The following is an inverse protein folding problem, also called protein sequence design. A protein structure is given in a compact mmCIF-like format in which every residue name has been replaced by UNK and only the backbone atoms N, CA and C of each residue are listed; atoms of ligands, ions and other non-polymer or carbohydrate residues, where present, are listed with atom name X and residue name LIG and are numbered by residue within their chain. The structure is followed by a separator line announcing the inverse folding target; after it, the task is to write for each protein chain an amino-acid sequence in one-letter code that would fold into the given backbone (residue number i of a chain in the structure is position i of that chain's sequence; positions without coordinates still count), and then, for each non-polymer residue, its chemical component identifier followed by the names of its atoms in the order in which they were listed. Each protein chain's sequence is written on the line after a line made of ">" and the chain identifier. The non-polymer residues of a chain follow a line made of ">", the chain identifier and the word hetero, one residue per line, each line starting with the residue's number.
data_IF_636747169161
#
_entry.id   IF_636747169161
#
_cell.length_a   1.000
_cell.length_b   1.000
_cell.length_c   1.000
_cell.angle_alpha   90.00
_cell.angle_beta   90.00
_cell.angle_gamma   90.00
#
_symmetry.space_group_name_H-M   'P 1'
#
loop_
_entity.id
_entity.type
_entity.pdbx_description
1 polymer ?
#
# COMPACT_ATOMS: atom_id res chain seq x y z
N UNK A 1 18.59 13.03 -25.87
CA UNK A 1 17.30 12.41 -26.43
C UNK A 1 16.93 12.26 -25.91
N UNK A 2 15.23 12.11 -25.19
CA UNK A 2 14.29 11.71 -24.76
C UNK A 2 13.51 10.93 -26.00
N UNK A 3 13.46 9.53 -26.02
CA UNK A 3 12.28 9.12 -27.23
C UNK A 3 11.21 7.99 -26.11
N UNK A 4 9.75 8.56 -26.22
CA UNK A 4 9.20 7.46 -25.81
C UNK A 4 8.33 6.42 -26.74
N UNK A 5 8.79 5.14 -26.84
CA UNK A 5 7.87 3.94 -27.14
C UNK A 5 7.01 3.69 -26.07
N UNK A 6 5.72 3.78 -27.03
CA UNK A 6 4.02 3.51 -26.04
C UNK A 6 3.93 1.55 -25.87
N UNK A 7 3.28 1.18 -24.82
CA UNK A 7 3.26 -0.14 -25.09
C UNK A 7 2.82 -0.80 -26.22
N UNK A 8 1.68 -0.20 -27.21
CA UNK A 8 1.02 -0.49 -28.14
C UNK A 8 1.90 -0.68 -29.15
N UNK A 9 3.00 0.13 -29.28
CA UNK A 9 4.23 0.00 -30.43
C UNK A 9 5.17 -1.05 -30.26
N UNK A 10 5.43 -1.31 -28.59
CA UNK A 10 5.83 -2.49 -27.87
C UNK A 10 5.60 -3.98 -28.20
N UNK A 11 3.89 -3.77 -28.42
CA UNK A 11 3.43 -4.95 -28.78
C UNK A 11 2.96 -5.47 -30.36
N UNK A 12 2.75 -3.94 -31.00
CA UNK A 12 2.85 -4.11 -32.38
C UNK A 12 4.54 -4.97 -32.82
N UNK A 13 5.55 -4.53 -32.52
CA UNK A 13 6.63 -5.27 -32.83
C UNK A 13 7.39 -6.48 -32.54
N UNK A 14 6.11 -6.91 -31.01
CA UNK A 14 7.14 -8.34 -30.49
C UNK A 14 5.85 -8.97 -30.32
N UNK A 15 4.81 -8.76 -30.43
CA UNK A 15 3.49 -10.13 -30.37
C UNK A 15 2.94 -9.60 -31.66
N UNK A 16 3.09 -8.65 -32.87
CA UNK A 16 2.42 -8.01 -33.90
C UNK A 16 0.73 -8.66 -34.44
N UNK A 17 0.29 -9.37 -33.63
CA UNK A 17 -0.79 -9.88 -34.40
C UNK A 17 -2.05 -10.02 -33.13
N UNK A 18 -1.98 -9.99 -31.98
CA UNK A 18 -2.69 -10.51 -30.96
C UNK A 18 -3.37 -9.17 -29.80
N UNK A 19 -4.22 -8.86 -30.55
CA UNK A 19 -4.86 -7.51 -29.72
C UNK A 19 -6.74 -7.91 -28.58
N UNK A 20 -6.37 -7.92 -27.43
CA UNK A 20 -7.61 -8.22 -26.72
C UNK A 20 -7.94 -6.78 -26.60
N UNK A 21 -9.34 -7.08 -26.77
CA UNK A 21 -10.21 -5.38 -26.27
C UNK A 21 -11.42 -5.49 -24.92
N UNK A 22 -11.20 -4.99 -24.11
CA UNK A 22 -12.07 -5.14 -22.55
C UNK A 22 -12.63 -3.84 -22.24
N UNK A 23 -14.12 -4.35 -22.28
CA UNK A 23 -14.91 -3.38 -22.19
C UNK A 23 -14.27 -2.15 -20.88
N UNK A 24 -14.84 -1.29 -20.83
CA UNK A 24 -14.94 0.07 -19.86
C UNK A 24 -14.75 -0.80 -18.59
N UNK A 25 -14.40 -0.21 -17.64
CA UNK A 25 -13.55 -0.56 -16.00
C UNK A 25 -13.86 -2.25 -15.79
N UNK A 26 -13.69 -3.39 -16.69
CA UNK A 26 -13.92 -4.64 -16.77
C UNK A 26 -12.90 -5.07 -16.05
N UNK A 27 -11.52 -4.66 -17.14
CA UNK A 27 -10.43 -4.62 -16.04
C UNK A 27 -9.96 -4.93 -15.28
N UNK A 28 -10.57 -3.66 -14.25
CA UNK A 28 -10.37 -3.14 -13.16
C UNK A 28 -11.15 -4.47 -12.01
N UNK A 29 -12.09 -4.80 -12.19
CA UNK A 29 -13.18 -5.72 -11.16
C UNK A 29 -12.37 -7.06 -11.58
N UNK A 30 -11.92 -7.81 -13.23
CA UNK A 30 -11.15 -8.68 -12.97
C UNK A 30 -9.89 -8.71 -12.32
N UNK A 31 -9.08 -7.98 -12.10
CA UNK A 31 -8.12 -7.44 -11.37
C UNK A 31 -8.24 -7.52 -9.71
N UNK A 32 -9.16 -6.70 -9.59
CA UNK A 32 -10.02 -6.87 -7.93
C UNK A 32 -9.47 -8.35 -7.50
N UNK A 33 -10.68 -9.11 -8.47
CA UNK A 33 -11.06 -10.21 -8.21
C UNK A 33 -9.28 -11.09 -8.20
N UNK A 34 -8.74 -11.14 -9.01
CA UNK A 34 -7.56 -11.65 -8.83
C UNK A 34 -6.67 -11.42 -7.69
N UNK A 35 -6.54 -10.55 -7.48
CA UNK A 35 -6.09 -9.88 -6.52
C UNK A 35 -6.36 -10.55 -5.18
N UNK A 36 -7.39 -11.04 -4.99
CA UNK A 36 -8.68 -11.07 -3.94
C UNK A 36 -7.90 -12.69 -4.12
N UNK A 37 -8.50 -13.65 -5.17
CA UNK A 37 -8.49 -15.21 -5.08
C UNK A 37 -6.67 -15.12 -5.13
N UNK A 38 -6.02 -14.85 -5.50
CA UNK A 38 -4.45 -15.06 -6.57
C UNK A 38 -4.48 -16.21 -7.24
N UNK A 39 -5.13 -15.75 -8.30
CA UNK A 39 -5.26 -16.87 -9.37
C UNK A 39 -3.88 -16.97 -10.14
N UNK A 40 -3.50 -15.70 -10.60
CA UNK A 40 -1.94 -16.00 -11.54
C UNK A 40 -0.60 -15.68 -10.61
N UNK A 41 -0.79 -16.38 -9.40
CA UNK A 41 0.72 -16.43 -8.47
C UNK A 41 1.31 -17.11 -9.35
N UNK A 42 2.44 -17.16 -9.19
CA UNK A 42 3.73 -18.24 -9.32
C UNK A 42 3.67 -19.18 -9.51
N UNK A 43 2.63 -19.83 -8.17
CA UNK A 43 2.56 -21.69 -8.29
C UNK A 43 1.28 -22.06 -8.91
N UNK A 44 0.96 -21.35 -9.45
CA UNK A 44 -0.32 -21.64 -10.53
C UNK A 44 0.14 -21.15 -11.60
N UNK A 45 0.35 -20.32 -12.34
CA UNK A 45 0.89 -19.84 -14.20
C UNK A 45 1.98 -19.76 -14.32
N UNK A 46 3.15 -20.16 -13.11
CA UNK A 46 4.86 -20.18 -13.13
C UNK A 46 5.26 -19.05 -12.74
N UNK A 47 6.57 -18.67 -12.31
CA UNK A 47 7.44 -17.17 -12.11
C UNK A 47 7.16 -16.88 -14.16
N UNK A 48 6.36 -15.85 -14.39
CA UNK A 48 7.18 -15.41 -15.68
C UNK A 48 8.37 -14.80 -16.24
N UNK A 49 9.62 -14.19 -15.09
CA UNK A 49 10.48 -13.62 -15.16
C UNK A 49 11.44 -14.83 -15.43
N UNK A 50 11.40 -15.98 -14.87
CA UNK A 50 12.06 -17.12 -14.92
C UNK A 50 11.89 -18.07 -15.89
N UNK A 51 10.69 -17.92 -16.51
CA UNK A 51 9.75 -18.90 -17.56
C UNK A 51 10.34 -18.12 -19.25
N UNK A 52 10.75 -16.63 -18.82
CA UNK A 52 11.05 -15.81 -20.19
C UNK A 52 12.72 -16.44 -20.32
N UNK A 53 13.53 -16.77 -19.67
CA UNK A 53 14.66 -16.74 -19.79
C UNK A 53 14.90 -18.64 -20.30
N UNK A 54 14.05 -19.24 -19.71
CA UNK A 54 13.99 -20.56 -20.26
C UNK A 54 13.59 -21.09 -21.34
N UNK A 55 13.17 -20.15 -22.16
CA UNK A 55 12.03 -20.23 -22.82
C UNK A 55 13.27 -19.87 -24.40
N UNK A 56 13.61 -20.79 -25.45
CA UNK A 56 14.30 -21.00 -26.38
C UNK A 56 13.98 -20.73 -27.73
N UNK A 57 13.12 -20.16 -28.12
CA UNK A 57 12.26 -19.58 -29.04
C UNK A 57 12.87 -18.23 -28.79
N UNK A 58 11.78 -17.56 -30.52
CA UNK A 58 11.77 -15.96 -30.57
C UNK A 58 10.81 -15.09 -30.64
N UNK A 59 10.13 -16.13 -31.25
CA UNK A 59 8.45 -15.64 -31.43
C UNK A 59 7.03 -15.42 -30.33
N UNK A 60 6.31 -14.72 -30.46
CA UNK A 60 5.40 -14.93 -29.65
C UNK A 60 4.73 -16.60 -29.47
N UNK A 61 4.15 -16.89 -30.87
CA UNK A 61 4.00 -18.23 -31.31
C UNK A 61 4.43 -19.25 -30.75
N UNK A 62 6.20 -19.01 -30.53
CA UNK A 62 6.84 -19.70 -30.17
C UNK A 62 6.41 -20.24 -28.47
N UNK A 63 6.72 -19.07 -28.50
CA UNK A 63 6.37 -18.73 -26.49
C UNK A 63 5.04 -19.48 -26.18
N UNK A 64 3.90 -19.20 -26.52
CA UNK A 64 2.63 -19.76 -26.40
C UNK A 64 2.32 -20.86 -26.69
N UNK A 65 3.13 -21.65 -27.52
CA UNK A 65 3.08 -23.40 -27.52
C UNK A 65 3.53 -23.96 -26.54
N UNK A 66 5.31 -23.11 -26.21
CA UNK A 66 6.35 -23.64 -25.68
C UNK A 66 5.31 -23.36 -23.85
N UNK A 67 4.88 -22.62 -23.58
CA UNK A 67 3.85 -22.49 -22.32
C UNK A 67 3.05 -23.11 -21.74
N UNK A 68 2.21 -23.64 -23.22
CA UNK A 68 0.94 -24.30 -22.60
C UNK A 68 1.24 -25.60 -22.59
N UNK A 69 2.25 -26.12 -23.51
CA UNK A 69 3.61 -27.66 -23.45
C UNK A 69 3.87 -27.87 -21.77
N UNK A 70 3.87 -26.73 -21.11
CA UNK A 70 4.38 -26.80 -19.60
C UNK A 70 3.20 -26.98 -18.41
N UNK A 71 2.58 -25.52 -18.77
CA UNK A 71 1.09 -25.00 -17.86
C UNK A 71 -0.15 -25.51 -19.07
N UNK A 72 -0.40 -26.33 -18.85
CA UNK A 72 -1.70 -26.78 -20.65
C UNK A 72 -3.26 -26.68 -19.61
N UNK A 73 -2.98 -26.59 -18.04
CA UNK A 73 -4.08 -25.99 -17.43
C UNK A 73 -4.19 -24.91 -16.87
N UNK A 74 -3.00 -23.99 -16.58
CA UNK A 74 -3.10 -22.97 -15.99
C UNK A 74 -3.78 -21.71 -16.26
N UNK A 75 -4.12 -21.51 -17.90
CA UNK A 75 -4.86 -20.58 -18.15
C UNK A 75 -6.34 -20.47 -17.74
N UNK A 76 -6.42 -21.62 -17.78
CA UNK A 76 -7.73 -22.34 -17.72
C UNK A 76 -8.58 -22.20 -15.88
N UNK A 77 -7.30 -22.97 -15.24
CA UNK A 77 -7.80 -22.98 -13.56
C UNK A 77 -7.88 -21.55 -13.22
N UNK A 78 -6.51 -20.88 -13.65
CA UNK A 78 -6.96 -19.03 -13.46
C UNK A 78 -7.99 -18.60 -13.58
N UNK A 79 -8.59 -18.80 -14.71
CA UNK A 79 -9.79 -17.91 -15.17
C UNK A 79 -10.86 -18.45 -14.32
N UNK A 80 -11.21 -19.64 -14.32
CA UNK A 80 -12.23 -20.03 -13.21
C UNK A 80 -12.05 -19.78 -11.50
N UNK A 81 -10.85 -19.86 -11.61
CA UNK A 81 -10.30 -19.43 -9.91
C UNK A 81 -10.74 -17.47 -9.48
N UNK A 82 -10.75 -16.82 -11.02
CA UNK A 82 -11.14 -15.39 -11.24
C UNK A 82 -12.54 -15.44 -11.30
N UNK A 83 -13.12 -16.37 -12.27
CA UNK A 83 -14.81 -16.31 -11.96
C UNK A 83 -15.35 -16.24 -10.71
N UNK A 84 -14.85 -17.24 -10.11
CA UNK A 84 -15.59 -17.72 -8.71
C UNK A 84 -15.62 -16.67 -7.84
N UNK A 85 -14.44 -15.81 -7.95
CA UNK A 85 -13.88 -14.58 -7.25
C UNK A 85 -14.98 -13.57 -7.83
N UNK A 86 -15.27 -13.63 -8.78
CA UNK A 86 -15.99 -12.26 -9.68
C UNK A 86 -17.54 -12.23 -8.88
N UNK A 87 -18.21 -13.99 -9.25
CA UNK A 87 -19.46 -14.40 -8.26
C UNK A 87 -19.28 -13.89 -6.66
N UNK A 88 -18.34 -13.86 -5.65
CA UNK A 88 -18.41 -13.78 -4.42
C UNK A 88 -18.21 -11.98 -5.11
N UNK A 89 -17.87 -11.01 -5.75
CA UNK A 89 -17.13 -9.74 -5.45
C UNK A 89 -19.11 -9.21 -6.09
N UNK A 90 -20.08 -10.28 -7.12
CA UNK A 90 -20.97 -9.29 -7.09
C UNK A 90 -22.26 -9.58 -6.19
N UNK A 91 -22.43 -10.55 -5.17
CA UNK A 91 -22.52 -11.17 -3.58
C UNK A 91 -22.65 -9.97 -2.98
N UNK A 92 -21.47 -9.88 -3.09
CA UNK A 92 -20.73 -8.07 -2.20
C UNK A 92 -21.58 -6.91 -2.57
N UNK A 93 -21.22 -6.71 -3.48
CA UNK A 93 -21.73 -6.05 -4.31
C UNK A 93 -23.09 -5.36 -4.38
N UNK A 94 -24.24 -5.83 -3.86
CA UNK A 94 -25.52 -6.17 -3.88
C UNK A 94 -25.90 -6.20 -2.77
N UNK A 95 -24.94 -5.83 -1.22
CA UNK A 95 -25.44 -5.95 -0.46
C UNK A 95 -24.62 -3.94 -0.24
N UNK A 96 -23.75 -3.91 -1.51
CA UNK A 96 -23.39 -2.39 -0.94
C UNK A 96 -24.61 -1.24 -1.55
N UNK A 97 -25.15 -0.42 -0.20
CA UNK A 97 -26.29 0.19 -0.12
C UNK A 97 -26.00 1.98 -0.15
N UNK A 98 -26.22 2.99 -0.19
CA UNK A 98 -26.24 4.66 0.22
C UNK A 98 -25.61 4.46 1.74
N UNK A 99 -26.57 3.95 2.42
CA UNK A 99 -25.98 4.42 4.14
C UNK A 99 -24.53 3.88 4.01
N UNK A 100 -24.24 2.80 3.74
CA UNK A 100 -23.04 1.73 3.97
C UNK A 100 -21.61 2.53 3.11
N UNK A 101 -21.93 3.59 2.09
CA UNK A 101 -21.07 4.00 1.37
C UNK A 101 -20.88 5.60 2.12
N UNK A 102 -22.17 5.87 2.65
CA UNK A 102 -21.53 6.93 3.38
C UNK A 102 -21.22 6.81 4.41
N UNK A 103 -21.60 6.15 5.19
CA UNK A 103 -20.36 5.38 6.42
C UNK A 103 -19.38 5.23 6.13
N UNK A 104 -18.82 5.12 5.25
CA UNK A 104 -17.37 4.89 4.70
C UNK A 104 -17.01 6.26 3.85
N UNK A 105 -17.54 7.06 3.80
CA UNK A 105 -17.49 8.44 3.06
C UNK A 105 -16.63 9.12 4.72
N UNK A 106 -17.81 9.24 5.51
CA UNK A 106 -17.66 9.77 6.81
C UNK A 106 -16.45 8.89 7.61
N UNK A 107 -16.43 7.69 7.86
CA UNK A 107 -15.52 7.29 8.49
C UNK A 107 -13.81 7.71 7.34
N UNK A 108 -13.78 7.73 6.75
CA UNK A 108 -12.79 8.11 5.69
C UNK A 108 -12.20 9.29 6.23
N UNK A 109 -13.47 10.42 5.44
CA UNK A 109 -12.79 12.05 5.44
C UNK A 109 -12.88 12.67 6.91
N UNK A 110 -13.85 11.82 8.27
CA UNK A 110 -13.75 12.65 9.71
C UNK A 110 -13.03 11.71 10.53
N UNK A 111 -13.10 10.26 10.42
CA UNK A 111 -12.15 9.88 11.41
C UNK A 111 -10.67 9.55 11.36
N UNK A 112 -10.60 8.83 9.95
CA UNK A 112 -9.61 8.21 9.86
C UNK A 112 -8.12 9.57 9.76
N UNK A 113 -8.84 10.87 8.94
CA UNK A 113 -8.70 12.29 8.77
C UNK A 113 -8.02 12.56 10.02
N UNK A 114 -8.87 13.09 10.88
CA UNK A 114 -8.66 13.00 12.37
C UNK A 114 -7.70 12.64 13.10
N UNK A 115 -7.81 11.34 12.94
CA UNK A 115 -6.89 10.34 13.62
C UNK A 115 -5.40 10.60 13.15
N UNK A 116 -5.50 10.67 11.84
CA UNK A 116 -3.90 10.72 11.16
C UNK A 116 -3.46 11.98 11.04
N UNK A 117 -4.56 13.12 11.58
CA UNK A 117 -3.60 14.59 12.42
C UNK A 117 -3.51 14.38 13.74
N UNK A 118 -3.94 13.94 14.23
CA UNK A 118 -4.04 13.78 16.05
C UNK A 118 -3.28 12.82 16.52
N UNK A 119 -2.51 11.92 15.71
CA UNK A 119 -1.36 11.02 16.31
C UNK A 119 -0.54 11.06 17.35
N UNK A 120 -0.12 12.71 17.34
CA UNK A 120 1.00 12.74 18.16
C UNK A 120 0.40 12.81 19.61
N UNK A 121 -0.60 13.25 19.54
CA UNK A 121 -1.50 13.45 20.73
C UNK A 121 -1.25 12.45 21.91
N UNK A 122 -1.77 11.00 20.72
CA UNK A 122 -2.40 9.65 21.16
C UNK A 122 -0.83 9.43 21.40
N UNK A 123 0.40 9.50 21.17
CA UNK A 123 1.41 8.93 21.28
C UNK A 123 2.02 9.29 22.88
N UNK A 124 1.70 10.88 23.33
CA UNK A 124 1.72 11.66 24.17
C UNK A 124 0.86 11.56 25.39
N UNK A 125 -0.26 10.70 25.47
CA UNK A 125 -0.82 10.36 26.09
C UNK A 125 -0.59 8.89 26.39
N UNK A 126 -0.23 7.99 25.41
CA UNK A 126 0.52 6.76 26.08
C UNK A 126 1.62 7.10 27.09
N UNK A 127 2.52 7.81 26.49
CA UNK A 127 3.37 7.68 26.88
C UNK A 127 3.01 8.39 28.76
N UNK A 128 2.45 9.18 28.87
CA UNK A 128 2.10 9.83 30.24
C UNK A 128 1.01 8.83 30.73
N UNK A 129 0.43 7.96 30.42
CA UNK A 129 -0.28 6.57 30.71
C UNK A 129 0.45 5.73 31.35
N UNK A 130 2.05 5.46 30.92
CA UNK A 130 3.33 4.62 31.18
C UNK A 130 3.80 4.76 32.06
N UNK A 131 4.00 6.61 32.36
CA UNK A 131 4.89 7.15 32.91
C UNK A 131 4.07 7.56 34.65
N UNK A 132 2.93 7.21 34.68
CA UNK A 132 1.83 7.96 35.87
C UNK A 132 1.61 9.42 36.17
N UNK A 133 2.54 10.21 34.51
CA UNK A 133 1.32 11.52 34.90
C UNK A 133 0.52 12.49 33.56
N UNK A 134 0.39 13.53 33.89
CA UNK A 134 -0.62 14.04 32.95
C UNK A 134 0.10 14.54 31.78
N UNK A 135 -0.34 15.03 30.65
CA UNK A 135 0.65 15.55 29.19
C UNK A 135 0.11 16.93 28.95
N UNK A 136 0.42 17.09 28.49
CA UNK A 136 -0.33 18.67 27.26
C UNK A 136 0.11 18.60 25.95
N UNK A 137 -0.39 19.41 24.76
CA UNK A 137 0.05 19.74 23.72
C UNK A 137 1.09 20.96 24.18
N UNK A 138 2.06 21.38 22.62
CA UNK A 138 2.61 22.27 22.58
C UNK A 138 1.67 23.13 22.44
N UNK A 139 1.99 24.60 22.49
CA UNK A 139 1.27 25.95 22.11
C UNK A 139 2.38 26.18 20.69
N UNK A 140 1.40 27.17 20.11
CA UNK A 140 1.89 27.86 18.78
C UNK A 140 3.85 27.83 18.66
N UNK A 141 4.03 28.69 20.43
CA UNK A 141 5.42 28.83 20.13
C UNK A 141 6.66 28.37 20.68
N UNK A 142 5.43 26.85 21.57
CA UNK A 142 6.49 25.84 21.89
C UNK A 142 6.70 24.87 20.79
N UNK A 143 5.62 24.88 19.66
CA UNK A 143 6.11 24.10 18.17
C UNK A 143 6.86 25.20 17.31
N UNK A 144 6.86 26.19 17.57
CA UNK A 144 8.17 26.73 16.49
C UNK A 144 9.41 26.10 17.40
N UNK A 145 9.41 26.32 18.60
CA UNK A 145 10.75 25.62 19.26
C UNK A 145 11.12 24.27 18.69
N UNK A 146 9.97 23.53 18.46
CA UNK A 146 10.24 22.01 17.78
C UNK A 146 9.57 21.27 19.07
N UNK A 147 8.79 21.74 19.95
CA UNK A 147 8.76 20.62 20.78
C UNK A 147 6.80 20.48 20.65
N UNK A 148 6.57 19.28 20.58
CA UNK A 148 4.91 18.44 19.47
C UNK A 148 3.91 18.23 20.88
N UNK A 149 4.88 18.46 22.47
CA UNK A 149 3.90 18.37 23.78
C UNK A 149 4.94 18.06 24.42
N UNK A 150 4.42 17.86 25.70
CA UNK A 150 5.36 17.51 27.49
C UNK A 150 4.13 16.17 27.92
N UNK A 151 5.09 15.49 28.46
CA UNK A 151 4.68 14.43 29.20
C UNK A 151 5.19 14.60 30.74
N UNK A 152 4.13 15.25 31.89
CA UNK A 152 4.80 15.69 33.31
C UNK A 152 5.69 16.76 32.96
N UNK A 153 6.68 17.31 33.56
CA UNK A 153 8.13 18.00 33.09
C UNK A 153 8.63 17.92 31.55
N UNK A 154 8.65 16.97 31.25
CA UNK A 154 9.46 16.41 29.90
C UNK A 154 8.73 16.90 29.11
N UNK A 155 9.83 18.05 27.82
CA UNK A 155 9.50 18.08 26.70
C UNK A 155 9.25 17.12 25.72
N UNK A 156 8.87 17.42 24.86
CA UNK A 156 8.96 15.83 23.50
C UNK A 156 8.48 16.33 22.34
N UNK A 157 9.94 15.85 21.13
CA UNK A 157 9.54 16.42 20.09
C UNK A 157 9.34 14.78 19.17
N UNK A 158 8.01 14.66 18.40
CA UNK A 158 7.60 13.24 17.54
C UNK A 158 7.88 13.34 16.69
N UNK A 159 9.18 12.86 15.99
CA UNK A 159 9.28 12.81 14.35
C UNK A 159 9.72 11.42 13.70
N UNK A 160 9.06 11.04 12.50
CA UNK A 160 9.47 10.02 11.74
C UNK A 160 10.56 9.25 12.12
N UNK A 161 10.84 7.82 12.06
CA UNK A 161 11.84 7.45 12.13
C UNK A 161 12.92 7.82 11.00
N UNK A 162 12.26 8.25 10.09
CA UNK A 162 13.05 8.87 8.79
C UNK A 162 13.60 9.66 8.87
N UNK A 163 13.64 10.45 9.94
CA UNK A 163 14.44 11.70 10.56
C UNK A 163 15.79 11.30 11.42
N UNK A 164 16.07 10.28 12.01
CA UNK A 164 17.09 10.17 12.65
C UNK A 164 18.12 9.44 11.57
N UNK A 165 17.89 8.96 10.08
CA UNK A 165 18.63 8.97 9.00
C UNK A 165 19.18 10.37 8.16
N UNK A 166 18.55 11.70 8.70
CA UNK A 166 19.12 12.69 7.76
C UNK A 166 20.33 13.38 8.49
N UNK A 167 21.60 13.40 8.14
CA UNK A 167 22.63 13.96 8.34
C UNK A 167 22.85 15.50 8.50
N UNK A 168 21.63 17.01 8.18
CA UNK A 168 21.46 17.61 7.74
C UNK A 168 21.00 18.74 9.16
N UNK A 169 19.75 18.02 9.67
CA UNK A 169 18.86 19.00 10.42
C UNK A 169 19.78 18.99 11.99
N UNK A 170 20.99 19.67 12.44
CA UNK A 170 21.31 19.60 13.73
C UNK A 170 21.02 21.00 14.13
N UNK A 171 20.02 21.08 14.45
CA UNK A 171 19.32 21.99 14.84
C UNK A 171 19.15 21.37 16.33
N UNK A 172 20.05 21.86 17.47
CA UNK A 172 20.09 21.78 18.63
C UNK A 172 18.79 21.43 19.14
N UNK A 173 17.90 21.04 19.29
CA UNK A 173 16.64 20.90 19.71
C UNK A 173 17.46 19.91 20.86
N UNK A 174 17.10 20.59 22.19
CA UNK A 174 17.58 20.15 23.68
C UNK A 174 16.46 20.12 23.81
N UNK A 175 15.47 18.62 23.29
CA UNK A 175 14.12 17.96 24.06
C UNK A 175 14.33 16.22 23.74
N UNK A 176 13.49 15.91 24.34
CA UNK A 176 13.75 14.27 24.15
C UNK A 176 12.63 14.21 22.90
N UNK A 177 13.67 12.89 22.09
CA UNK A 177 12.88 13.02 20.84
C UNK A 177 12.25 11.61 21.17
N UNK A 178 10.66 11.29 20.26
CA UNK A 178 10.35 10.25 20.10
C UNK A 178 10.38 9.34 18.80
N UNK A 179 10.96 8.93 18.28
CA UNK A 179 10.77 8.23 16.85
C UNK A 179 9.39 7.29 17.01
N UNK A 180 8.49 7.42 15.52
CA UNK A 180 7.84 7.21 15.08
C UNK A 180 7.81 6.11 13.86
N UNK A 181 7.03 5.32 13.72
CA UNK A 181 6.73 4.58 12.29
C UNK A 181 5.49 4.37 12.42
N UNK A 182 4.68 4.49 11.65
CA UNK A 182 3.12 4.35 10.98
C UNK A 182 3.33 2.93 10.44
N UNK A 183 2.78 2.05 10.78
CA UNK A 183 2.30 1.19 9.92
C UNK A 183 0.40 1.08 9.51
N UNK A 184 0.18 -0.47 9.10
CA UNK A 184 -1.62 -0.39 8.49
C UNK A 184 -2.00 -0.51 9.34
N UNK A 185 -2.04 -0.63 10.72
CA UNK A 185 -2.91 -1.34 11.35
C UNK A 185 -1.96 -0.27 13.05
N UNK A 186 -1.45 0.79 12.94
CA UNK A 186 -1.15 1.67 13.74
C UNK A 186 -0.06 1.95 13.78
N UNK A 187 0.78 2.98 15.24
CA UNK A 187 1.58 3.71 15.23
C UNK A 187 3.03 3.28 16.10
N UNK A 188 4.11 2.23 15.64
CA UNK A 188 5.01 1.95 16.50
C UNK A 188 6.07 3.15 17.04
N UNK A 189 5.98 3.27 18.06
CA UNK A 189 7.52 4.29 18.69
C UNK A 189 8.15 4.13 19.92
N UNK A 190 9.83 4.41 19.88
CA UNK A 190 10.43 4.37 21.05
C UNK A 190 10.13 5.56 22.15
N UNK A 191 10.41 4.87 23.23
CA UNK A 191 10.79 5.83 24.54
C UNK A 191 12.02 5.87 24.64
N UNK A 192 12.54 7.39 24.28
CA UNK A 192 14.05 7.55 24.73
C UNK A 192 13.84 6.92 26.32
N UNK A 193 15.16 6.68 26.58
CA UNK A 193 15.64 6.26 27.90
C UNK A 193 16.37 7.71 28.34
N UNK A 194 15.73 7.53 29.63
CA UNK A 194 16.32 8.41 30.47
C UNK A 194 17.91 8.78 31.36
#
# INVERSE_FOLDING_TARGET
>A
MKIKLKNAEIQEYVVKTHTYEFPKYTTQLINLANQNSQATRPKFVGQMTDLIQEFPGQTFDEWVTWYQERYPDAIDDATEKIITMIDKLNEAFVKIDRVMVKAWVEDLVLVKTYTGLKFQEAILRKLAEIKGCDYRLAEPSEESQGIDGFVGEDAYSIKPITYEAMPILAESIEVKMIFYEKKKDGVMFDIPED
#
